data_IF_160671290024
#
_entry.id   IF_160671290024
#
_cell.length_a   1.000
_cell.length_b   1.000
_cell.length_c   1.000
_cell.angle_alpha   90.00
_cell.angle_beta   90.00
_cell.angle_gamma   90.00
#
_symmetry.space_group_name_H-M   'P 1'
#
loop_
_entity.id
_entity.type
_entity.pdbx_description
1 polymer ?
#
# COMPACT_ATOMS: atom_id res chain seq x y z
N UNK A 1 14.35 3.21 -2.13
CA UNK A 1 13.73 3.71 -1.33
C UNK A 1 12.62 2.94 -0.71
N UNK A 2 12.69 1.44 -0.49
CA UNK A 2 11.90 0.33 0.46
C UNK A 2 12.72 -0.86 0.86
N UNK A 3 12.97 -0.15 2.29
CA UNK A 3 13.66 -1.49 3.12
C UNK A 3 12.39 -2.65 3.31
N UNK A 4 11.01 -1.78 3.89
CA UNK A 4 9.61 -2.73 3.63
C UNK A 4 9.59 -3.87 2.73
N UNK A 5 10.33 -3.78 1.39
CA UNK A 5 10.54 -5.14 0.86
C UNK A 5 10.88 -6.06 0.75
N UNK A 6 12.33 -5.62 1.70
CA UNK A 6 13.25 -6.87 2.04
C UNK A 6 12.60 -7.57 3.31
N UNK A 7 11.69 -7.17 3.80
CA UNK A 7 11.46 -8.03 5.26
C UNK A 7 10.76 -9.02 5.01
N UNK A 8 10.89 -10.26 5.21
CA UNK A 8 10.29 -11.74 4.84
C UNK A 8 8.80 -11.47 4.46
N UNK A 9 7.85 -12.08 3.57
CA UNK A 9 6.79 -12.37 3.35
C UNK A 9 5.95 -12.65 4.77
N UNK A 10 6.02 -13.79 5.53
CA UNK A 10 5.44 -14.77 6.56
C UNK A 10 5.67 -13.79 7.56
N UNK A 11 6.30 -12.53 8.04
CA UNK A 11 6.13 -11.47 8.71
C UNK A 11 5.03 -11.09 8.90
N UNK A 12 3.93 -11.18 10.13
CA UNK A 12 3.05 -10.42 10.84
C UNK A 12 2.99 -9.09 11.06
N UNK A 13 2.21 -8.20 10.37
CA UNK A 13 1.79 -6.70 11.21
C UNK A 13 0.59 -6.56 11.59
N UNK A 14 0.44 -6.23 12.60
CA UNK A 14 -0.77 -5.67 13.51
C UNK A 14 -1.45 -4.26 13.53
N UNK A 15 -2.13 -3.84 12.90
CA UNK A 15 -2.64 -2.70 12.46
C UNK A 15 -2.77 -1.95 13.42
N UNK A 16 -1.94 -0.64 14.24
CA UNK A 16 -2.42 0.17 15.69
C UNK A 16 -3.58 0.54 15.72
N UNK A 17 -4.29 0.97 14.52
CA UNK A 17 -5.77 1.58 14.26
C UNK A 17 -6.43 1.46 13.00
N UNK A 18 -7.95 1.43 12.81
CA UNK A 18 -8.45 0.89 12.04
C UNK A 18 -8.82 1.45 10.53
N UNK A 19 -7.31 1.72 10.01
CA UNK A 19 -7.04 2.49 8.54
C UNK A 19 -7.32 1.47 7.46
N UNK A 20 -6.63 0.07 8.26
CA UNK A 20 -6.99 -0.86 7.17
C UNK A 20 -8.03 -1.94 7.54
N UNK A 21 -8.83 -2.24 6.34
CA UNK A 21 -9.68 -3.42 6.38
C UNK A 21 -9.93 -4.40 7.56
N UNK A 22 -8.41 -4.74 7.75
CA UNK A 22 -7.68 -6.18 8.53
C UNK A 22 -7.09 -5.53 9.64
N UNK A 23 -7.37 -5.85 10.75
CA UNK A 23 -6.26 -6.08 12.12
C UNK A 23 -4.69 -6.49 11.69
N UNK A 24 -5.01 -7.23 11.06
CA UNK A 24 -3.58 -8.39 11.00
C UNK A 24 -3.08 -8.26 9.39
N UNK A 25 -2.46 -8.43 8.84
CA UNK A 25 -1.57 -9.11 7.27
C UNK A 25 -0.01 -9.49 7.37
N UNK A 26 0.17 -10.17 6.47
CA UNK A 26 1.92 -10.44 6.40
C UNK A 26 2.27 -9.87 5.34
N UNK A 27 3.88 -9.52 5.05
CA UNK A 27 4.61 -8.70 4.41
C UNK A 27 3.89 -9.08 3.33
N UNK A 28 3.88 -10.06 3.11
CA UNK A 28 3.10 -10.47 1.25
C UNK A 28 2.31 -9.95 1.12
N UNK A 29 1.02 -10.02 1.84
CA UNK A 29 -0.23 -9.16 1.47
C UNK A 29 -0.33 -7.77 1.30
N UNK A 30 1.01 -6.98 2.32
CA UNK A 30 1.35 -5.72 2.10
C UNK A 30 1.87 -5.29 0.79
N UNK A 31 3.39 -6.01 0.66
CA UNK A 31 3.90 -5.71 -0.86
C UNK A 31 2.82 -5.94 -2.15
N UNK A 32 2.24 -7.36 -2.27
CA UNK A 32 0.77 -6.99 -3.13
C UNK A 32 -0.36 -6.19 -3.17
N UNK A 33 -0.85 -5.54 -1.83
CA UNK A 33 -1.93 -4.52 -1.84
C UNK A 33 -1.90 -3.01 -1.34
N UNK A 34 -0.61 -2.80 -1.08
CA UNK A 34 -0.22 -1.70 -0.36
C UNK A 34 0.46 -0.77 -1.76
N UNK A 35 -0.35 0.42 -1.97
CA UNK A 35 0.10 1.06 -3.57
C UNK A 35 1.54 1.86 -3.11
N UNK A 36 1.66 2.28 -1.46
CA UNK A 36 3.22 2.71 -1.53
C UNK A 36 4.51 1.77 -1.42
N UNK A 37 3.88 0.55 -1.39
CA UNK A 37 5.08 -0.50 -1.37
C UNK A 37 4.94 -1.64 -2.94
N UNK A 38 3.55 -1.08 -3.88
CA UNK A 38 3.71 -1.45 -5.31
C UNK A 38 4.49 -0.13 -6.23
N UNK A 39 4.26 0.91 -5.80
CA UNK A 39 5.12 2.27 -6.75
C UNK A 39 6.67 2.34 -6.55
N UNK A 40 7.27 2.08 -8.02
CA UNK A 40 9.06 1.75 -7.53
C UNK A 40 9.43 2.88 -8.62
N UNK A 41 8.90 3.63 -9.01
CA UNK A 41 9.36 5.35 -9.57
C UNK A 41 8.98 6.36 -8.21
N UNK A 42 10.45 6.89 -8.24
CA UNK A 42 10.01 8.08 -7.13
C UNK A 42 9.10 9.69 -7.72
N UNK A 43 8.72 9.81 -8.90
CA UNK A 43 8.14 10.68 -9.33
C UNK A 43 6.34 10.20 -9.11
N UNK A 44 6.17 9.00 -9.54
CA UNK A 44 4.31 8.55 -9.19
C UNK A 44 4.37 7.98 -7.57
N UNK A 45 5.59 8.13 -7.01
CA UNK A 45 5.20 8.02 -5.62
C UNK A 45 4.96 9.53 -4.84
N UNK A 46 5.86 10.01 -5.08
CA UNK A 46 5.43 11.84 -4.98
C UNK A 46 4.12 12.06 -5.19
N UNK A 47 3.58 11.73 -6.69
CA UNK A 47 2.58 12.16 -7.13
C UNK A 47 1.46 11.62 -6.25
N UNK A 48 1.48 10.38 -6.50
CA UNK A 48 0.26 9.27 -5.59
C UNK A 48 0.34 9.86 -4.32
N UNK A 49 1.59 10.18 -3.04
CA UNK A 49 1.42 10.55 -1.57
C UNK A 49 0.30 11.72 -1.41
N UNK A 50 1.05 12.85 -2.63
CA UNK A 50 0.64 14.46 -2.72
C UNK A 50 -0.65 14.77 -3.28
N UNK A 51 -1.21 13.92 -4.22
CA UNK A 51 -2.04 14.36 -5.33
C UNK A 51 -3.39 13.37 -5.13
N UNK A 52 -2.80 12.22 -5.69
CA UNK A 52 -4.15 11.23 -5.57
C UNK A 52 -4.66 10.15 -4.40
N UNK A 53 -3.75 9.71 -3.12
CA UNK A 53 -4.06 9.12 -2.01
C UNK A 53 -5.11 9.62 -1.50
N UNK A 54 -5.45 11.01 -0.95
CA UNK A 54 -6.43 11.05 -0.04
C UNK A 54 -7.53 11.42 -0.83
N UNK A 55 -7.81 11.61 -2.47
CA UNK A 55 -9.29 11.09 -3.21
C UNK A 55 -9.36 10.44 -3.64
N UNK A 56 -8.34 9.15 -3.41
CA UNK A 56 -8.74 7.55 -4.22
C UNK A 56 -9.18 6.62 -2.81
N UNK A 57 -9.26 7.06 -2.26
CA UNK A 57 -8.84 5.85 -0.71
C UNK A 57 -10.28 6.26 0.36
N UNK A 58 -11.15 5.52 0.03
CA UNK A 58 -12.11 5.20 1.19
C UNK A 58 -11.54 4.63 2.41
N UNK A 59 -12.08 5.13 3.81
CA UNK A 59 -11.79 4.28 5.16
C UNK A 59 -12.90 3.32 5.30
N UNK A 60 -12.54 1.87 5.77
CA UNK A 60 -10.92 1.23 6.02
C UNK A 60 -10.62 0.81 4.51
N UNK A 61 -9.31 1.39 4.56
CA UNK A 61 -8.54 0.95 3.49
C UNK A 61 -8.42 -0.66 2.76
N UNK A 62 -8.88 -0.79 1.65
CA UNK A 62 -8.60 -1.90 1.22
C UNK A 62 -7.41 -1.53 0.47
N UNK A 63 -7.21 -3.42 0.11
CA UNK A 63 -5.54 -3.47 -1.06
C UNK A 63 -6.21 -3.11 -2.41
N UNK A 64 -5.34 -2.28 -3.06
CA UNK A 64 -5.78 -2.77 -4.46
C UNK A 64 -5.14 -3.48 -5.26
N UNK A 65 -5.71 -3.83 -6.67
CA UNK A 65 -4.63 -4.15 -7.49
C UNK A 65 -3.75 -3.71 -8.40
N UNK A 66 -3.15 -4.34 -9.00
CA UNK A 66 -1.92 -3.64 -9.74
C UNK A 66 -2.28 -2.78 -10.61
N UNK A 67 -3.33 -3.14 -11.72
CA UNK A 67 -4.35 -2.63 -12.36
C UNK A 67 -4.90 -1.19 -11.86
N UNK A 68 -5.74 -1.57 -11.12
CA UNK A 68 -6.17 -0.23 -10.16
C UNK A 68 -5.52 0.43 -10.09
N UNK A 69 -4.22 0.71 -9.28
CA UNK A 69 -3.20 1.31 -9.07
C UNK A 69 -2.72 2.00 -10.58
N UNK A 70 -2.01 0.98 -11.61
CA UNK A 70 -2.00 1.77 -12.79
C UNK A 70 -2.94 2.75 -13.51
N UNK A 71 -4.25 2.06 -13.11
CA UNK A 71 -5.24 3.09 -14.08
C UNK A 71 -5.54 5.16 -13.19
N UNK A 72 -4.56 4.96 -11.74
CA UNK A 72 -4.72 5.97 -10.95
C UNK A 72 -3.35 6.88 -11.32
N UNK A 73 -2.48 6.36 -11.78
CA UNK A 73 -1.23 6.93 -11.90
C UNK A 73 -0.89 7.32 -13.63
#
# INVERSE_FOLDING_TARGET
MQKLKQVEDGVLLHCGHDYGSKITTTMAQQKSGNPFLMIDNEDDFVRYRNHIHDGSRTYPMQPVSQQALDALL
#
